data_IF_830329861382
#
_entry.id   IF_830329861382
#
_cell.length_a   1.000
_cell.length_b   1.000
_cell.length_c   1.000
_cell.angle_alpha   90.00
_cell.angle_beta   90.00
_cell.angle_gamma   90.00
#
_symmetry.space_group_name_H-M   'P 1'
#
loop_
_entity.id
_entity.type
_entity.pdbx_description
1 polymer ?
#
# COMPACT_ATOMS: atom_id res chain seq x y z
N UNK A 1 3.26 -29.57 -29.50
CA UNK A 1 4.01 -29.30 -28.57
C UNK A 1 5.09 -27.70 -27.96
N UNK A 2 4.64 -26.94 -29.64
CA UNK A 2 5.20 -25.23 -29.31
C UNK A 2 3.98 -24.35 -29.24
N UNK A 3 2.89 -24.61 -29.16
CA UNK A 3 1.77 -23.77 -28.61
C UNK A 3 1.51 -23.77 -27.40
N UNK A 4 2.05 -24.90 -26.19
CA UNK A 4 2.21 -24.91 -24.93
C UNK A 4 3.40 -24.23 -24.26
N UNK A 5 4.41 -24.20 -24.91
CA UNK A 5 5.71 -23.13 -24.04
C UNK A 5 5.63 -21.70 -24.27
N UNK A 6 4.70 -21.52 -25.66
CA UNK A 6 4.93 -20.03 -25.71
C UNK A 6 4.17 -19.24 -24.49
N UNK A 7 2.69 -19.96 -24.40
CA UNK A 7 1.92 -19.34 -23.55
C UNK A 7 2.33 -19.57 -21.93
N UNK A 8 3.47 -20.74 -21.49
CA UNK A 8 3.98 -20.29 -20.64
C UNK A 8 5.46 -19.60 -20.01
N UNK A 9 5.72 -19.12 -21.04
CA UNK A 9 6.98 -18.34 -21.11
C UNK A 9 6.45 -16.59 -20.82
N UNK A 10 5.05 -16.62 -22.00
CA UNK A 10 4.49 -15.12 -21.58
C UNK A 10 3.98 -15.23 -20.22
N UNK A 11 2.98 -15.79 -19.55
CA UNK A 11 2.95 -16.02 -18.04
C UNK A 11 3.78 -15.47 -17.13
N UNK A 12 4.90 -16.37 -17.44
CA UNK A 12 5.95 -16.06 -16.65
C UNK A 12 6.94 -14.85 -16.51
N UNK A 13 7.21 -14.21 -17.86
CA UNK A 13 7.26 -12.57 -18.22
C UNK A 13 6.10 -11.75 -17.28
N UNK A 14 4.95 -11.98 -17.79
CA UNK A 14 4.08 -10.94 -16.79
C UNK A 14 4.06 -11.21 -15.52
N UNK A 15 3.98 -12.14 -15.25
CA UNK A 15 4.50 -12.64 -13.19
C UNK A 15 5.55 -12.10 -12.84
N UNK A 16 6.70 -11.58 -13.30
CA UNK A 16 8.02 -11.38 -13.34
C UNK A 16 7.98 -9.74 -13.01
N UNK A 17 7.18 -9.43 -13.99
CA UNK A 17 7.05 -7.98 -14.57
C UNK A 17 6.32 -7.37 -12.84
N UNK A 18 5.44 -8.17 -12.15
CA UNK A 18 4.02 -7.71 -11.57
C UNK A 18 4.91 -8.12 -10.31
N UNK A 19 6.05 -8.57 -9.65
CA UNK A 19 6.88 -9.10 -9.13
C UNK A 19 7.72 -7.68 -8.77
N UNK A 20 8.41 -7.61 -9.74
CA UNK A 20 9.24 -6.68 -10.25
C UNK A 20 8.81 -4.76 -9.75
N UNK A 21 7.03 -4.60 -10.25
CA UNK A 21 6.93 -3.25 -9.86
C UNK A 21 6.22 -3.78 -8.61
N UNK A 22 5.77 -4.59 -7.49
CA UNK A 22 5.49 -4.58 -6.41
C UNK A 22 7.05 -4.44 -5.41
N UNK A 23 7.82 -5.08 -5.94
CA UNK A 23 9.02 -4.83 -5.11
C UNK A 23 9.79 -3.71 -4.79
N UNK A 24 9.67 -2.55 -6.34
CA UNK A 24 9.89 -1.41 -6.35
C UNK A 24 9.15 -0.45 -5.78
N UNK A 25 7.88 -0.89 -5.63
CA UNK A 25 6.92 0.24 -4.56
C UNK A 25 7.29 -0.33 -3.32
N UNK A 26 7.73 -1.59 -2.82
CA UNK A 26 7.84 -1.96 -1.36
C UNK A 26 9.32 -0.78 -1.34
N UNK A 27 9.90 -1.10 -2.14
CA UNK A 27 11.47 -0.34 -1.31
C UNK A 27 11.42 1.00 -1.53
N UNK A 28 10.61 1.86 -2.82
CA UNK A 28 11.06 3.52 -3.15
C UNK A 28 9.62 3.89 -2.16
N UNK A 29 8.61 3.22 -1.74
CA UNK A 29 7.56 4.15 -0.98
C UNK A 29 7.70 3.89 -0.05
N UNK A 30 7.25 2.18 0.45
CA UNK A 30 7.61 1.83 2.14
C UNK A 30 9.09 2.00 2.53
N UNK A 31 9.83 1.71 2.38
CA UNK A 31 11.41 1.82 2.77
C UNK A 31 11.84 3.23 2.75
N UNK A 32 11.89 3.58 1.15
CA UNK A 32 12.03 5.70 1.50
C UNK A 32 11.01 6.30 1.89
N UNK A 33 10.02 6.56 1.12
CA UNK A 33 9.04 7.25 1.60
C UNK A 33 8.94 7.38 3.39
N UNK A 34 8.05 6.07 3.42
CA UNK A 34 7.85 6.22 4.99
C UNK A 34 8.78 6.25 5.92
N UNK A 35 9.98 6.50 5.68
CA UNK A 35 11.10 6.37 6.35
C UNK A 35 11.01 8.05 6.62
N UNK A 36 11.17 8.94 5.77
CA UNK A 36 11.62 10.44 5.41
C UNK A 36 9.93 10.92 6.14
N UNK A 37 8.56 10.04 5.99
CA UNK A 37 7.93 10.35 6.90
C UNK A 37 7.47 10.15 8.23
N UNK A 38 8.10 8.98 8.67
CA UNK A 38 8.24 8.42 9.95
C UNK A 38 9.50 9.60 10.89
N UNK A 39 10.37 9.73 10.24
CA UNK A 39 11.30 11.09 10.86
C UNK A 39 10.63 11.89 10.81
N UNK A 40 10.10 12.62 10.18
CA UNK A 40 8.74 13.68 10.38
C UNK A 40 7.77 14.41 11.43
N UNK A 41 7.39 12.66 11.42
CA UNK A 41 6.14 12.16 12.26
C UNK A 41 6.87 12.05 13.79
N UNK A 42 8.17 11.40 14.15
CA UNK A 42 8.97 11.93 14.73
C UNK A 42 9.39 13.22 15.69
N UNK A 43 9.95 13.46 14.90
CA UNK A 43 9.69 15.27 15.14
C UNK A 43 8.74 16.31 15.57
N UNK A 44 8.03 16.18 15.18
CA UNK A 44 6.47 16.78 15.30
C UNK A 44 5.85 16.14 16.62
N UNK A 45 6.09 14.35 17.03
CA UNK A 45 5.68 14.17 18.27
C UNK A 45 6.92 12.98 18.70
N UNK A 46 7.80 13.75 19.72
CA UNK A 46 8.61 12.98 20.21
C UNK A 46 8.42 11.81 21.18
N UNK A 47 8.79 10.79 20.68
CA UNK A 47 8.99 9.46 21.70
C UNK A 47 8.65 9.97 22.65
N UNK A 48 9.98 10.34 23.58
CA UNK A 48 10.13 10.72 25.10
C UNK A 48 9.25 11.82 25.54
N UNK A 49 8.24 12.41 25.11
CA UNK A 49 7.01 12.88 25.59
C UNK A 49 5.56 12.85 24.91
N UNK A 50 5.50 11.98 24.65
CA UNK A 50 4.63 11.00 24.04
C UNK A 50 3.79 10.84 25.15
N UNK A 51 2.49 11.45 24.84
CA UNK A 51 1.18 11.24 25.67
C UNK A 51 0.25 10.48 24.96
N UNK A 52 -0.73 10.02 25.69
CA UNK A 52 -2.10 9.47 24.98
C UNK A 52 -2.99 9.98 23.49
N UNK A 53 -3.07 11.27 24.65
CA UNK A 53 -3.58 12.66 23.37
C UNK A 53 -2.47 12.60 22.05
N UNK A 54 -1.42 12.81 22.28
CA UNK A 54 -0.12 13.25 21.35
C UNK A 54 -0.33 11.82 20.13
N UNK A 55 -0.31 10.97 21.22
CA UNK A 55 -0.36 9.12 20.20
C UNK A 55 -1.43 9.63 19.13
N UNK A 56 -2.48 9.57 19.81
CA UNK A 56 -4.06 9.55 18.66
C UNK A 56 -3.80 10.94 17.99
N UNK A 57 -3.24 12.37 17.97
CA UNK A 57 -3.21 13.12 17.10
C UNK A 57 -1.68 12.28 16.56
N UNK A 58 -1.21 11.66 16.42
CA UNK A 58 -0.16 11.42 15.83
C UNK A 58 -0.63 10.20 14.59
N UNK A 59 -1.46 8.98 15.25
CA UNK A 59 -1.80 8.16 14.18
C UNK A 59 -3.00 9.24 13.58
N UNK A 60 -3.70 9.91 13.91
CA UNK A 60 -4.66 10.54 13.32
C UNK A 60 -4.34 11.16 12.13
N UNK A 61 -2.68 12.05 12.56
CA UNK A 61 -2.37 12.45 11.52
C UNK A 61 -1.60 11.72 10.63
N UNK A 62 -1.05 10.66 10.46
CA UNK A 62 -1.13 9.78 9.64
C UNK A 62 -1.91 9.13 8.70
N UNK A 63 -3.42 8.84 8.85
CA UNK A 63 -4.26 8.17 8.61
C UNK A 63 -4.61 9.47 7.82
N UNK A 64 -4.97 10.76 8.12
CA UNK A 64 -5.69 11.76 7.53
C UNK A 64 -4.39 11.90 6.55
N UNK A 65 -2.84 11.96 6.21
CA UNK A 65 -2.16 12.58 5.44
C UNK A 65 -1.20 11.68 4.28
N UNK A 66 -0.55 10.43 5.26
CA UNK A 66 -0.04 9.43 4.25
C UNK A 66 -0.84 8.46 4.32
N UNK A 67 -1.83 7.92 4.99
CA UNK A 67 -2.98 6.52 4.27
C UNK A 67 -3.59 7.27 2.55
N UNK A 68 -4.28 8.78 2.62
CA UNK A 68 -4.71 8.95 0.92
C UNK A 68 -3.68 8.81 0.36
N UNK A 69 -2.53 9.73 0.60
CA UNK A 69 -1.52 9.93 -0.65
C UNK A 69 -0.43 8.77 -0.76
N UNK A 70 0.05 7.91 -0.06
CA UNK A 70 -0.06 6.75 -0.01
C UNK A 70 -0.80 5.50 -1.30
N UNK A 71 -2.22 5.73 -1.13
CA UNK A 71 -3.34 4.91 -1.79
C UNK A 71 -3.36 5.67 -3.45
N UNK A 72 -3.24 6.90 -3.17
CA UNK A 72 -3.05 7.66 -4.25
C UNK A 72 -2.05 7.22 -5.69
N UNK A 73 -1.08 7.79 -4.79
CA UNK A 73 0.33 7.40 -5.55
C UNK A 73 0.22 5.38 -5.77
N UNK A 74 0.25 4.64 -5.23
CA UNK A 74 -0.05 3.15 -5.24
C UNK A 74 -1.29 2.94 -6.59
N UNK A 75 -2.10 3.37 -6.37
CA UNK A 75 -3.05 3.29 -7.98
C UNK A 75 -2.54 3.91 -8.90
N UNK A 76 -1.75 4.84 -9.06
CA UNK A 76 -0.51 5.44 -9.99
C UNK A 76 0.66 4.92 -10.62
N UNK A 77 1.01 4.28 -9.55
CA UNK A 77 2.03 3.41 -9.89
C UNK A 77 1.32 1.83 -10.17
N UNK A 78 0.30 1.53 -10.19
CA UNK A 78 -0.21 0.05 -10.47
C UNK A 78 -0.69 0.47 -12.08
N UNK A 79 -1.15 1.65 -12.36
CA UNK A 79 -1.76 1.90 -13.94
C UNK A 79 0.17 2.56 -14.43
N UNK A 80 0.98 3.05 -14.47
CA UNK A 80 2.07 2.92 -14.79
C UNK A 80 2.90 2.03 -15.34
N UNK A 81 2.48 1.08 -14.30
CA UNK A 81 3.38 -0.04 -15.01
C UNK A 81 2.70 -1.24 -15.78
N UNK A 82 1.40 -1.40 -15.50
CA UNK A 82 0.30 -2.44 -16.57
C UNK A 82 -0.11 -2.14 -17.58
N UNK A 83 -0.06 -0.69 -17.61
CA UNK A 83 -0.64 -0.50 -19.23
C UNK A 83 0.26 0.31 -19.61
N UNK A 84 0.24 -0.11 -21.43
CA UNK A 84 0.79 0.33 -22.72
C UNK A 84 0.06 1.46 -23.27
N UNK A 85 -0.52 2.19 -22.41
CA UNK A 85 -1.47 3.54 -22.95
C UNK A 85 -0.68 4.70 -23.10
N UNK A 86 -0.82 5.95 -23.74
CA UNK A 86 -0.30 7.38 -23.65
C UNK A 86 -0.39 7.56 -22.33
N UNK A 87 0.09 8.67 -21.87
CA UNK A 87 0.09 9.43 -20.76
C UNK A 87 -0.95 10.06 -20.38
N UNK A 88 -1.97 10.35 -21.35
CA UNK A 88 -3.11 11.33 -21.09
C UNK A 88 -3.96 10.22 -20.63
N UNK A 89 -4.07 9.00 -21.14
CA UNK A 89 -5.23 8.30 -21.05
C UNK A 89 -4.69 7.59 -19.62
N UNK A 90 -3.48 7.65 -19.21
CA UNK A 90 -3.37 6.67 -17.55
C UNK A 90 -3.47 7.95 -17.03
N UNK A 91 -3.25 9.18 -17.12
CA UNK A 91 -3.67 10.00 -16.08
C UNK A 91 -5.30 10.16 -15.94
N UNK A 92 -6.13 10.17 -17.22
CA UNK A 92 -7.21 10.13 -16.65
C UNK A 92 -8.32 8.81 -16.39
N UNK A 93 -7.43 7.74 -16.30
CA UNK A 93 -7.99 6.40 -15.27
C UNK A 93 -7.12 6.44 -14.11
N UNK A 94 -6.00 7.19 -13.81
CA UNK A 94 -5.73 7.78 -12.76
C UNK A 94 -6.67 8.11 -11.54
N UNK A 95 -7.07 9.68 -12.05
CA UNK A 95 -8.21 10.48 -11.82
C UNK A 95 -9.69 9.49 -11.26
N UNK A 96 -9.84 8.81 -12.23
CA UNK A 96 -11.29 8.05 -12.81
C UNK A 96 -10.84 6.77 -11.21
N UNK A 97 -9.53 6.10 -11.15
CA UNK A 97 -9.47 5.41 -9.80
C UNK A 97 -9.55 5.84 -8.57
N UNK A 98 -8.86 7.23 -8.73
CA UNK A 98 -9.23 7.67 -7.29
C UNK A 98 -10.13 8.27 -6.57
N UNK A 99 -11.34 8.53 -7.61
CA UNK A 99 -12.98 9.18 -7.70
C UNK A 99 -13.65 8.06 -7.24
N UNK A 100 -13.17 6.87 -7.69
CA UNK A 100 -14.21 5.47 -7.67
C UNK A 100 -13.79 4.72 -5.80
N UNK A 101 -12.46 4.44 -5.89
CA UNK A 101 -12.00 3.70 -4.70
C UNK A 101 -11.22 3.85 -4.01
N UNK A 102 -10.55 5.18 -4.01
CA UNK A 102 -9.84 5.71 -3.12
C UNK A 102 -10.55 5.97 -1.76
N UNK A 103 -11.54 6.13 -1.52
CA UNK A 103 -12.27 6.71 0.08
C UNK A 103 -12.98 5.02 0.46
N UNK A 104 -13.35 4.35 -0.74
CA UNK A 104 -13.53 3.06 0.27
C UNK A 104 -12.81 2.07 0.87
N UNK A 105 -11.41 2.40 -0.44
CA UNK A 105 -10.32 1.93 0.10
C UNK A 105 -9.88 1.91 1.31
N UNK A 106 -9.67 3.74 1.77
CA UNK A 106 -9.32 3.98 2.87
C UNK A 106 -10.05 3.87 4.34
N UNK A 107 -11.38 3.45 4.31
CA UNK A 107 -12.42 3.00 5.12
C UNK A 107 -12.42 1.56 5.38
N UNK A 108 -11.66 0.88 4.49
CA UNK A 108 -12.01 -0.31 4.84
C UNK A 108 -10.32 -1.21 5.87
N UNK A 109 -9.39 0.12 5.41
CA UNK A 109 -8.16 -0.07 5.90
C UNK A 109 -7.82 0.90 7.26
N UNK A 110 -8.86 1.50 7.44
CA UNK A 110 -8.63 2.47 8.78
C UNK A 110 -8.81 1.65 10.04
N UNK A 111 -9.35 0.76 10.15
CA UNK A 111 -9.66 -0.04 11.32
C UNK A 111 -8.30 -0.81 11.68
N UNK A 112 -7.84 -1.93 10.82
CA UNK A 112 -6.09 -2.23 10.43
C UNK A 112 -5.40 -1.10 10.63
N UNK A 113 -4.93 0.04 10.39
CA UNK A 113 -3.75 0.65 10.03
C UNK A 113 -3.95 1.61 11.27
N UNK A 114 -5.05 1.94 12.06
CA UNK A 114 -5.10 2.87 13.48
C UNK A 114 -4.75 2.06 14.43
N UNK A 115 -5.48 1.01 14.77
CA UNK A 115 -4.86 -0.08 15.76
C UNK A 115 -3.22 -0.51 15.39
N UNK A 116 -2.98 -0.91 14.20
CA UNK A 116 -1.36 -0.99 14.10
C UNK A 116 -0.67 -0.30 14.40
N UNK A 117 -0.99 1.16 13.68
CA UNK A 117 -0.07 2.48 14.41
C UNK A 117 -0.10 2.62 15.74
N UNK A 118 -1.10 2.60 16.29
CA UNK A 118 -1.16 2.73 17.58
C UNK A 118 -0.55 2.15 18.48
N UNK A 119 -0.10 0.87 17.66
CA UNK A 119 0.48 -0.55 18.98
C UNK A 119 2.09 -0.02 18.68
N UNK A 120 2.74 0.47 16.96
CA UNK A 120 4.00 0.61 16.58
C UNK A 120 4.13 2.17 17.10
N UNK A 121 3.45 3.34 17.35
CA UNK A 121 4.12 4.59 18.17
C UNK A 121 3.89 4.46 19.39
N UNK A 122 3.08 3.54 19.74
CA UNK A 122 3.16 3.48 21.37
C UNK A 122 4.15 2.43 21.98
N UNK A 123 4.91 1.32 20.99
CA UNK A 123 5.37 0.41 21.95
C UNK A 123 6.80 -0.28 21.36
N UNK A 124 6.87 0.60 20.03
CA UNK A 124 8.16 1.03 19.24
C UNK A 124 9.05 1.82 19.58
N UNK A 125 10.11 2.00 19.72
CA UNK A 125 10.71 3.20 19.53
C UNK A 125 11.51 3.49 17.66
N UNK A 126 11.28 5.25 18.00
CA UNK A 126 11.26 5.35 16.30
C UNK A 126 12.17 4.83 15.36
N UNK A 127 13.58 4.07 15.76
CA UNK A 127 14.30 3.51 15.07
C UNK A 127 13.13 2.30 14.10
N UNK A 128 12.39 1.45 15.25
CA UNK A 128 11.77 0.27 14.64
C UNK A 128 10.46 0.56 14.04
N UNK A 129 9.96 1.68 13.29
CA UNK A 129 8.58 2.39 13.00
C UNK A 129 8.71 1.74 11.79
N UNK A 130 9.31 2.05 10.87
CA UNK A 130 9.53 1.31 9.62
C UNK A 130 9.23 -0.35 9.58
N UNK A 131 10.63 -0.64 10.28
CA UNK A 131 10.59 -2.31 10.07
C UNK A 131 8.95 -2.91 10.70
N UNK A 132 8.33 -2.55 11.85
CA UNK A 132 7.23 -2.76 12.33
C UNK A 132 5.86 -2.51 11.25
N UNK A 133 6.11 -1.45 10.44
CA UNK A 133 5.27 -1.25 9.63
C UNK A 133 5.42 -2.13 8.41
N UNK A 134 6.48 -2.39 8.03
CA UNK A 134 6.84 -3.44 6.85
C UNK A 134 6.07 -4.61 6.73
N UNK A 135 6.42 -4.69 8.25
CA UNK A 135 5.81 -6.40 9.03
C UNK A 135 4.44 -6.34 8.72
N UNK A 136 3.48 -5.38 9.53
CA UNK A 136 1.88 -4.80 9.39
C UNK A 136 1.69 -4.86 7.52
N UNK A 137 2.59 -4.39 6.77
CA UNK A 137 2.19 -4.36 5.26
C UNK A 137 2.10 -5.58 4.57
N UNK A 138 2.99 -6.72 4.80
CA UNK A 138 2.96 -7.58 4.87
C UNK A 138 1.62 -8.75 4.88
N UNK A 139 1.75 -8.56 6.62
CA UNK A 139 0.04 -9.19 7.04
C UNK A 139 -0.90 -8.57 6.09
N UNK A 140 -1.38 -7.06 6.19
CA UNK A 140 -2.14 -6.72 5.34
C UNK A 140 -2.41 -6.97 3.72
N UNK A 141 -1.08 -7.20 2.83
CA UNK A 141 -1.05 -7.75 1.47
C UNK A 141 -1.45 -9.47 1.54
N UNK A 142 -1.08 -10.09 2.43
CA UNK A 142 -1.13 -11.57 2.26
C UNK A 142 -2.92 -11.15 2.55
N UNK A 143 -3.26 -10.90 3.77
CA UNK A 143 -5.10 -10.85 3.87
C UNK A 143 -5.85 -10.47 2.51
N UNK A 144 -5.38 -9.20 1.59
CA UNK A 144 -6.06 -8.65 1.01
C UNK A 144 -6.01 -9.80 -0.54
N UNK A 145 -5.12 -10.39 -0.51
CA UNK A 145 -4.68 -11.52 -1.31
C UNK A 145 -5.68 -12.64 -1.34
N UNK A 146 -5.35 -13.30 0.14
CA UNK A 146 -6.70 -14.48 0.54
C UNK A 146 -7.80 -13.88 0.22
N UNK A 147 -8.43 -12.67 1.05
CA UNK A 147 -9.68 -11.54 0.36
C UNK A 147 -10.15 -12.03 -1.19
N UNK A 148 -9.42 -11.59 -2.30
CA UNK A 148 -9.07 -11.14 -3.21
C UNK A 148 -9.61 -12.49 -4.43
N UNK A 149 -9.14 -13.53 -3.67
CA UNK A 149 -9.02 -14.88 -4.69
C UNK A 149 -10.14 -15.81 -3.96
N UNK A 150 -10.83 -15.59 -2.63
CA UNK A 150 -12.05 -15.96 -2.59
C UNK A 150 -13.14 -15.81 -3.35
N UNK A 151 -13.42 -13.89 -3.28
CA UNK A 151 -14.50 -13.26 -4.52
C UNK A 151 -14.10 -13.64 -6.01
N UNK A 152 -13.05 -14.01 -6.58
CA UNK A 152 -12.65 -14.59 -8.12
C UNK A 152 -13.46 -15.48 -7.93
N UNK A 153 -13.07 -17.16 -7.11
CA UNK A 153 -13.92 -18.52 -7.23
C UNK A 153 -15.27 -18.51 -6.95
N UNK A 154 -15.53 -17.08 -6.33
CA UNK A 154 -17.44 -17.32 -6.22
C UNK A 154 -17.70 -16.32 -7.12
N UNK A 155 -17.29 -15.87 -8.36
CA UNK A 155 -17.78 -15.53 -9.11
C UNK A 155 -17.97 -16.27 -10.47
N UNK A 156 -20.02 -16.45 -10.29
CA UNK A 156 -20.23 -17.62 -11.60
C UNK A 156 -19.54 -17.57 -12.78
N UNK A 157 -19.17 -19.20 -13.16
CA UNK A 157 -18.75 -18.83 -14.74
C UNK A 157 -19.75 -18.60 -15.70
N UNK A 158 -19.98 -17.62 -16.31
CA UNK A 158 -21.38 -16.99 -17.35
C UNK A 158 -20.60 -17.71 -18.69
#
# INVERSE_FOLDING_TARGET
GAAGSGAAAENSVHSFQRSAAMASWGFFMTGYAVMHWFRFMNHLFPFETLTPMKLLAKVATNQAVCSPVLNALFFGWVILTRESSSADAKLDRWRAKLSADLAPTIARSLVFWSTTNLGIFWFLQPSWHVCGTSVAFFVWTTYVSLVGYRQVAKAPTR
#
